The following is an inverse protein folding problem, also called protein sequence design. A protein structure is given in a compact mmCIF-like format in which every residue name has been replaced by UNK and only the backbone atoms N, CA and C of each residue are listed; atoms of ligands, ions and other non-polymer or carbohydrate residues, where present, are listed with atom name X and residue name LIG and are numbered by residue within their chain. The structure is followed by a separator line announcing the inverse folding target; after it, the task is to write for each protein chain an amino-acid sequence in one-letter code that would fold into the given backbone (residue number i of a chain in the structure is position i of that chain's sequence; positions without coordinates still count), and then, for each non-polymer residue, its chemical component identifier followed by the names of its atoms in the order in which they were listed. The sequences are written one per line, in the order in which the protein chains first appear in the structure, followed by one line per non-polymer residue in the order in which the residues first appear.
data_IF_192257202020
#
_entry.id   IF_192257202020
#
_cell.length_a   1.000
_cell.length_b   1.000
_cell.length_c   1.000
_cell.angle_alpha   90.00
_cell.angle_beta   90.00
_cell.angle_gamma   90.00
#
_symmetry.space_group_name_H-M   'P 1'
#
loop_
_entity.id
_entity.type
_entity.pdbx_description
1 polymer ?
#
# COMPACT_ATOMS: atom_id res chain seq x y z
N UNK A 1 -24.27 -90.81 40.99
CA UNK A 1 -24.26 -89.94 40.17
C UNK A 1 -23.53 -88.91 40.38
N UNK A 2 -21.89 -88.94 39.85
CA UNK A 2 -20.60 -87.86 40.25
C UNK A 2 -20.85 -86.58 39.41
N UNK A 3 -21.14 -85.54 39.67
CA UNK A 3 -20.96 -84.66 38.78
C UNK A 3 -19.43 -83.61 39.31
N UNK A 4 -18.48 -83.28 38.52
CA UNK A 4 -17.27 -82.55 38.45
C UNK A 4 -17.42 -81.88 38.84
N UNK A 5 -16.19 -81.06 39.42
CA UNK A 5 -15.70 -79.65 40.13
C UNK A 5 -15.20 -79.08 39.01
N UNK A 6 -15.66 -77.68 39.07
CA UNK A 6 -14.72 -76.96 38.29
C UNK A 6 -13.94 -76.43 38.51
N UNK A 7 -12.83 -76.32 37.76
CA UNK A 7 -11.11 -75.71 38.66
C UNK A 7 -11.17 -74.00 38.70
N UNK A 8 -11.10 -73.77 39.96
CA UNK A 8 -11.06 -72.21 40.11
C UNK A 8 -10.21 -71.66 39.61
N UNK A 9 -10.01 -71.09 38.10
CA UNK A 9 -9.09 -69.85 37.47
C UNK A 9 -8.33 -69.29 38.63
N UNK A 10 -7.05 -69.27 38.98
CA UNK A 10 -6.38 -68.32 39.92
C UNK A 10 -6.48 -66.68 38.62
N UNK A 11 -7.33 -65.77 39.34
CA UNK A 11 -6.76 -64.12 38.79
C UNK A 11 -5.63 -63.79 39.02
N UNK A 12 -4.64 -63.50 37.76
CA UNK A 12 -3.24 -62.83 38.60
C UNK A 12 -3.43 -61.44 38.39
N UNK A 13 -3.36 -60.69 39.73
CA UNK A 13 -3.53 -59.13 40.01
C UNK A 13 -2.42 -58.06 38.82
N UNK A 14 -3.17 -57.72 38.34
CA UNK A 14 -2.68 -56.60 37.41
C UNK A 14 -1.66 -55.70 38.56
N UNK A 15 -0.42 -54.92 38.17
CA UNK A 15 0.00 -54.21 38.59
C UNK A 15 -0.65 -52.54 38.63
N UNK A 16 -0.58 -51.71 39.52
CA UNK A 16 -1.76 -50.59 39.27
C UNK A 16 -0.51 -49.51 38.61
N UNK A 17 -1.35 -48.93 37.31
CA UNK A 17 -0.77 -47.77 36.78
C UNK A 17 -0.89 -47.25 37.84
N UNK A 18 0.33 -46.51 38.34
CA UNK A 18 0.05 -45.16 38.15
C UNK A 18 -0.23 -43.96 37.72
N UNK A 19 -0.96 -43.19 38.14
CA UNK A 19 -1.55 -42.05 37.24
C UNK A 19 -0.83 -40.93 37.60
N UNK A 20 -0.07 -40.48 36.52
CA UNK A 20 0.76 -38.56 36.66
C UNK A 20 -0.66 -38.20 36.45
N UNK A 21 -1.31 -37.06 37.87
CA UNK A 21 -1.89 -36.38 37.53
C UNK A 21 -0.62 -35.13 37.65
N UNK A 22 -1.02 -34.12 36.49
CA UNK A 22 -0.58 -32.53 36.75
C UNK A 22 -0.96 -32.14 38.44
N UNK A 23 0.24 -31.87 38.77
CA UNK A 23 0.27 -30.85 40.31
C UNK A 23 -0.45 -29.11 39.72
N UNK A 24 -1.17 -28.63 40.89
CA UNK A 24 -1.60 -27.61 40.82
C UNK A 24 -0.58 -26.19 40.27
N UNK A 25 0.56 -26.49 40.98
CA UNK A 25 1.76 -25.87 40.66
C UNK A 25 2.43 -25.87 39.37
N UNK A 26 2.37 -26.98 38.85
CA UNK A 26 2.94 -27.30 37.02
C UNK A 26 2.16 -26.19 36.12
N UNK A 27 0.85 -26.31 36.73
CA UNK A 27 -0.20 -25.48 35.65
C UNK A 27 0.47 -24.33 35.95
N UNK A 28 0.17 -23.62 37.56
CA UNK A 28 0.39 -22.54 37.81
C UNK A 28 1.90 -21.70 37.20
N UNK A 29 2.81 -22.41 37.03
CA UNK A 29 4.55 -21.96 36.62
C UNK A 29 4.02 -21.95 35.11
N UNK A 30 3.32 -22.99 34.61
CA UNK A 30 3.12 -22.76 33.04
C UNK A 30 2.34 -21.53 32.58
N UNK A 31 1.04 -21.47 33.21
CA UNK A 31 0.35 -20.06 32.68
C UNK A 31 1.14 -18.88 33.24
N UNK A 32 1.98 -18.87 34.03
CA UNK A 32 2.77 -18.20 34.48
C UNK A 32 3.89 -17.31 33.57
N UNK A 33 4.73 -18.75 32.78
CA UNK A 33 5.41 -18.49 32.01
C UNK A 33 5.26 -17.65 30.67
N UNK A 34 3.93 -18.55 29.98
CA UNK A 34 3.31 -17.74 29.04
C UNK A 34 2.60 -16.86 29.14
N UNK A 35 2.05 -16.26 29.95
CA UNK A 35 2.00 -14.70 30.71
C UNK A 35 3.09 -13.86 30.73
N UNK A 36 3.95 -13.94 31.13
CA UNK A 36 5.41 -13.61 30.87
C UNK A 36 6.16 -13.05 29.13
N UNK A 37 5.79 -14.39 28.88
CA UNK A 37 6.05 -14.55 27.11
C UNK A 37 4.94 -13.55 26.20
N UNK A 38 3.94 -13.78 26.58
CA UNK A 38 2.99 -12.93 25.75
C UNK A 38 3.21 -11.55 26.13
N UNK A 39 3.07 -10.83 27.46
CA UNK A 39 3.40 -9.58 27.94
C UNK A 39 4.56 -9.12 26.87
N UNK A 40 5.48 -9.39 26.63
CA UNK A 40 6.87 -8.79 25.94
C UNK A 40 6.31 -9.24 24.64
N UNK A 41 5.83 -10.20 24.23
CA UNK A 41 5.56 -10.24 22.68
C UNK A 41 4.19 -8.99 22.57
N UNK A 42 3.35 -9.24 22.78
CA UNK A 42 2.66 -8.40 22.47
C UNK A 42 2.89 -7.09 21.81
N UNK A 43 2.99 -6.52 22.44
CA UNK A 43 3.66 -4.86 22.33
C UNK A 43 4.56 -5.08 21.09
N UNK A 44 5.70 -5.68 21.32
CA UNK A 44 6.47 -5.77 20.10
C UNK A 44 6.07 -6.10 18.85
N UNK A 45 5.42 -6.83 18.39
CA UNK A 45 4.53 -7.22 17.05
C UNK A 45 3.53 -6.48 16.41
N UNK A 46 3.27 -5.36 17.31
CA UNK A 46 2.35 -4.49 16.62
C UNK A 46 3.34 -3.70 16.51
N UNK A 47 4.33 -2.98 16.21
CA UNK A 47 5.25 -1.92 15.60
C UNK A 47 6.56 -3.11 14.97
N UNK A 48 6.27 -4.22 14.90
CA UNK A 48 6.72 -4.63 13.58
C UNK A 48 6.18 -5.11 12.49
N UNK A 49 4.29 -5.14 12.46
CA UNK A 49 3.60 -5.61 11.71
C UNK A 49 3.31 -4.10 10.74
N UNK A 50 3.29 -2.56 11.58
CA UNK A 50 3.82 -1.59 10.84
C UNK A 50 4.76 -1.43 10.04
N UNK A 51 6.03 -1.86 10.77
CA UNK A 51 7.31 -1.61 9.57
C UNK A 51 7.27 -2.36 8.75
N UNK A 52 6.75 -3.81 8.79
CA UNK A 52 6.18 -4.64 8.15
C UNK A 52 5.12 -4.22 6.64
N UNK A 53 4.34 -3.32 7.19
CA UNK A 53 3.92 -2.65 6.12
C UNK A 53 4.40 -1.38 5.68
N UNK A 54 5.17 -0.31 6.40
CA UNK A 54 5.97 0.21 5.48
C UNK A 54 6.97 -0.06 4.79
N UNK A 55 7.49 -1.37 4.79
CA UNK A 55 8.35 -2.18 4.07
C UNK A 55 8.02 -2.54 2.86
N UNK A 56 6.42 -3.16 2.82
CA UNK A 56 5.69 -3.18 1.85
C UNK A 56 5.16 -2.41 0.69
N UNK A 57 4.76 -1.25 1.62
CA UNK A 57 4.64 0.56 0.67
C UNK A 57 5.27 0.94 0.03
N UNK A 58 6.56 0.37 0.52
CA UNK A 58 8.25 1.02 -0.41
C UNK A 58 8.15 0.29 -1.48
N UNK A 59 8.29 -1.60 -1.21
CA UNK A 59 8.15 -2.34 -2.16
C UNK A 59 7.39 -1.75 -3.83
N UNK A 60 5.74 -1.59 -3.37
CA UNK A 60 4.74 -1.15 -4.18
C UNK A 60 5.10 -0.17 -5.31
N UNK A 61 5.39 0.87 -4.24
CA UNK A 61 6.32 2.20 -5.02
C UNK A 61 7.53 1.52 -5.86
N UNK A 62 8.38 1.23 -5.48
CA UNK A 62 9.14 1.13 -6.35
C UNK A 62 9.43 -0.03 -7.58
N UNK A 63 8.09 -0.73 -7.43
CA UNK A 63 7.72 -1.90 -8.60
C UNK A 63 6.98 -0.78 -9.65
N UNK A 64 6.46 0.20 -9.01
CA UNK A 64 5.75 1.62 -9.57
C UNK A 64 6.34 2.51 -10.35
N UNK A 65 7.27 2.85 -9.43
CA UNK A 65 8.29 3.75 -9.97
C UNK A 65 9.19 3.01 -11.45
N UNK A 66 9.17 1.76 -11.33
CA UNK A 66 10.21 0.70 -12.32
C UNK A 66 8.81 0.53 -13.43
N UNK A 67 8.00 0.46 -13.43
CA UNK A 67 6.61 0.50 -14.48
C UNK A 67 7.10 1.81 -15.45
N UNK A 68 7.12 3.37 -14.42
CA UNK A 68 6.46 4.64 -15.03
C UNK A 68 8.00 4.58 -15.64
N UNK A 69 9.39 4.19 -15.46
CA UNK A 69 10.92 4.01 -15.83
C UNK A 69 10.70 3.05 -17.45
N UNK A 70 9.73 2.39 -17.45
CA UNK A 70 9.56 1.17 -18.54
C UNK A 70 8.26 1.90 -19.65
N UNK A 71 7.65 2.83 -19.10
CA UNK A 71 6.67 3.66 -20.16
C UNK A 71 7.89 4.47 -20.74
N UNK A 72 8.83 5.70 -19.91
CA UNK A 72 9.94 6.69 -20.53
C UNK A 72 10.19 5.82 -21.20
N UNK A 73 11.44 4.96 -20.97
CA UNK A 73 12.06 3.91 -21.84
C UNK A 73 11.44 3.85 -23.22
N UNK A 74 10.23 3.63 -23.38
CA UNK A 74 9.49 2.99 -24.82
C UNK A 74 9.05 4.48 -25.26
N UNK A 75 8.52 5.45 -24.71
CA UNK A 75 7.31 6.59 -25.46
C UNK A 75 8.94 7.89 -25.47
N UNK A 76 9.56 8.08 -24.44
CA UNK A 76 10.57 8.54 -24.52
C UNK A 76 10.12 10.32 -23.76
N UNK A 77 9.19 10.37 -22.77
CA UNK A 77 8.79 10.99 -21.88
C UNK A 77 7.90 10.45 -20.69
N UNK A 78 7.80 11.03 -19.89
CA UNK A 78 7.15 10.56 -18.41
C UNK A 78 5.72 10.47 -18.75
N UNK A 79 4.66 9.59 -18.09
CA UNK A 79 3.61 9.52 -18.78
C UNK A 79 2.82 10.74 -17.39
N UNK A 80 1.85 11.44 -17.75
CA UNK A 80 1.32 12.65 -17.10
C UNK A 80 -0.31 12.45 -16.82
N UNK A 81 -0.20 12.02 -15.23
CA UNK A 81 -1.18 11.95 -14.70
C UNK A 81 -2.51 13.30 -14.67
N UNK A 82 -2.98 13.30 -13.45
CA UNK A 82 -3.57 14.87 -13.40
C UNK A 82 -2.39 16.17 -12.96
N UNK A 83 -2.53 16.90 -13.35
CA UNK A 83 -1.91 18.11 -13.68
C UNK A 83 -2.88 19.21 -12.79
N UNK A 84 -3.79 19.18 -12.94
CA UNK A 84 -4.50 20.05 -11.80
C UNK A 84 -5.23 19.58 -11.00
N UNK A 85 -5.85 20.85 -9.65
CA UNK A 85 -6.67 20.56 -9.27
C UNK A 85 -6.27 19.66 -7.78
N UNK A 86 -7.74 19.63 -6.85
CA UNK A 86 -7.21 18.64 -5.95
C UNK A 86 -6.50 16.96 -6.21
N UNK A 87 -6.80 16.45 -7.28
CA UNK A 87 -6.13 15.49 -7.35
C UNK A 87 -4.36 15.50 -8.86
N UNK A 88 -3.66 16.46 -8.63
CA UNK A 88 -2.83 16.70 -9.56
C UNK A 88 -2.06 15.75 -8.52
N UNK A 89 -1.12 15.25 -9.61
CA UNK A 89 0.37 14.44 -9.04
C UNK A 89 0.05 13.15 -7.81
N UNK A 90 -1.50 12.56 -8.04
CA UNK A 90 -1.96 11.87 -7.17
C UNK A 90 -2.25 10.42 -7.97
N UNK A 91 -1.42 9.15 -7.46
CA UNK A 91 -2.31 8.00 -8.11
C UNK A 91 -3.49 8.02 -8.53
N UNK A 92 -4.64 8.35 -7.74
CA UNK A 92 -6.01 8.28 -7.32
C UNK A 92 -6.63 9.59 -7.81
N UNK A 93 -5.74 10.53 -8.61
CA UNK A 93 -5.74 11.70 -9.10
C UNK A 93 -7.53 12.42 -9.51
N UNK A 94 -7.73 11.51 -10.80
CA UNK A 94 -8.94 11.94 -11.03
C UNK A 94 -10.02 10.99 -11.08
N UNK A 95 -9.97 10.41 -9.86
CA UNK A 95 -11.14 9.71 -9.78
C UNK A 95 -12.17 10.40 -8.08
N UNK A 96 -11.98 11.48 -8.08
CA UNK A 96 -13.04 11.90 -7.53
C UNK A 96 -14.35 11.38 -6.91
N UNK A 97 -13.68 10.69 -5.74
CA UNK A 97 -14.57 9.86 -4.98
C UNK A 97 -15.10 8.57 -5.07
N UNK A 98 -14.49 7.82 -6.77
CA UNK A 98 -13.83 6.55 -6.23
C UNK A 98 -15.09 5.09 -6.16
N UNK A 99 -16.29 5.61 -6.59
CA UNK A 99 -17.71 4.75 -6.90
C UNK A 99 -17.62 4.95 -8.29
N UNK A 100 -17.18 5.44 -9.05
CA UNK A 100 -17.75 5.29 -10.40
C UNK A 100 -16.37 4.54 -11.14
N UNK A 101 -16.19 3.30 -11.58
CA UNK A 101 -15.18 2.28 -12.53
C UNK A 101 -15.40 2.57 -13.59
N UNK A 102 -16.27 3.29 -14.65
CA UNK A 102 -16.02 4.56 -15.54
C UNK A 102 -15.72 5.72 -15.88
N UNK A 103 -15.33 6.15 -14.50
CA UNK A 103 -14.62 6.81 -14.17
C UNK A 103 -13.12 6.77 -14.75
N UNK A 104 -12.24 7.55 -15.77
CA UNK A 104 -10.56 7.57 -16.09
C UNK A 104 -9.87 7.68 -14.75
N UNK A 105 -9.43 6.88 -14.69
CA UNK A 105 -8.17 6.50 -13.92
C UNK A 105 -6.98 6.31 -14.74
N UNK A 106 -6.19 7.60 -14.65
CA UNK A 106 -5.08 8.03 -15.64
C UNK A 106 -3.79 6.60 -15.08
N UNK A 107 -3.23 7.47 -13.92
CA UNK A 107 -2.53 6.05 -13.53
C UNK A 107 -2.42 4.60 -14.33
N UNK A 108 -3.46 4.14 -13.65
CA UNK A 108 -4.04 2.40 -14.09
C UNK A 108 -4.05 2.60 -15.00
N UNK A 109 -5.13 3.57 -16.59
CA UNK A 109 -5.06 3.22 -17.57
C UNK A 109 -4.00 3.42 -18.78
N UNK A 110 -3.19 4.27 -17.95
CA UNK A 110 -1.96 4.76 -19.10
C UNK A 110 -0.67 3.49 -18.27
N UNK A 111 -0.80 2.86 -17.57
CA UNK A 111 0.14 1.74 -17.22
C UNK A 111 -0.06 0.78 -17.58
N UNK A 112 -1.21 0.28 -17.49
CA UNK A 112 -2.22 -1.04 -17.67
C UNK A 112 -2.32 -1.34 -19.25
N UNK A 113 -2.86 -0.20 -19.78
CA UNK A 113 -3.20 -0.18 -20.90
C UNK A 113 -4.45 -0.91 -21.64
N UNK A 114 -5.17 -0.51 -20.52
CA UNK A 114 -6.44 -0.88 -20.38
C UNK A 114 -7.57 -0.11 -19.31
N UNK A 115 -8.92 -0.76 -19.35
CA UNK A 115 -9.81 -0.02 -18.37
C UNK A 115 -9.86 -0.63 -16.91
N UNK A 116 -10.27 -0.27 -16.25
CA UNK A 116 -10.41 -1.33 -15.06
C UNK A 116 -11.75 -1.78 -15.26
N UNK A 117 -13.07 -1.24 -15.95
CA UNK A 117 -14.02 -1.94 -16.14
C UNK A 117 -14.04 -2.85 -17.50
N UNK A 118 -13.13 -3.32 -18.01
CA UNK A 118 -13.11 -4.24 -19.14
C UNK A 118 -13.52 -3.48 -20.35
N UNK A 119 -14.04 -2.11 -20.67
CA UNK A 119 -14.60 -1.46 -22.22
C UNK A 119 -12.93 -0.87 -22.51
N UNK A 120 -13.40 -0.08 -23.48
CA UNK A 120 -12.21 0.18 -24.54
C UNK A 120 -11.61 1.40 -23.80
N UNK A 121 -10.38 1.40 -23.64
CA UNK A 121 -10.08 2.88 -23.81
C UNK A 121 -10.56 4.19 -24.16
N UNK A 122 -11.22 5.51 -24.08
CA UNK A 122 -11.71 6.69 -24.44
C UNK A 122 -10.74 7.07 -25.61
N UNK A 123 -11.28 7.05 -26.68
CA UNK A 123 -10.53 7.72 -27.99
C UNK A 123 -10.46 9.34 -28.00
N UNK A 124 -11.41 9.91 -27.40
CA UNK A 124 -11.70 11.03 -27.12
C UNK A 124 -12.21 11.64 -25.93
N UNK A 125 -11.02 12.12 -25.40
CA UNK A 125 -11.40 12.97 -24.32
C UNK A 125 -10.99 14.51 -24.73
N UNK A 126 -11.68 15.54 -24.48
CA UNK A 126 -11.10 16.84 -24.62
C UNK A 126 -10.50 17.19 -23.11
N UNK A 127 -9.21 17.43 -23.07
CA UNK A 127 -8.48 17.65 -21.70
C UNK A 127 -7.19 17.42 -21.62
N UNK A 128 -6.70 18.78 -20.69
CA UNK A 128 -5.18 18.68 -20.68
C UNK A 128 -5.39 17.99 -19.12
N UNK A 129 -4.68 16.80 -18.90
CA UNK A 129 -3.58 16.08 -19.64
C UNK A 129 -4.03 15.34 -20.95
N UNK A 130 -3.65 14.94 -22.11
CA UNK A 130 -3.93 13.78 -22.79
C UNK A 130 -5.00 12.49 -22.19
N UNK A 131 -5.40 12.04 -23.17
CA UNK A 131 -6.35 10.53 -23.32
C UNK A 131 -5.35 9.84 -23.00
N UNK A 132 -5.29 8.70 -21.50
CA UNK A 132 -4.42 7.65 -21.16
C UNK A 132 -4.12 6.94 -22.60
N UNK A 133 -4.68 6.32 -23.52
CA UNK A 133 -5.00 6.22 -25.01
C UNK A 133 -4.04 6.62 -25.62
N UNK A 134 -3.66 8.33 -25.68
CA UNK A 134 -2.45 9.40 -26.53
C UNK A 134 -1.20 9.10 -25.91
N UNK A 135 -1.46 8.57 -24.63
CA UNK A 135 -0.06 8.75 -24.06
C UNK A 135 0.59 7.19 -24.19
N UNK A 136 -0.21 5.96 -24.09
CA UNK A 136 -0.06 4.62 -24.32
C UNK A 136 -0.63 4.29 -25.12
N UNK A 137 -0.38 4.66 -26.30
CA UNK A 137 -0.64 4.44 -27.80
C UNK A 137 -0.73 2.45 -28.34
N UNK A 138 0.70 2.41 -27.85
CA UNK A 138 0.87 0.86 -28.49
C UNK A 138 0.00 -0.36 -27.10
N UNK A 139 -0.84 0.60 -26.33
CA UNK A 139 -1.77 -0.31 -25.13
C UNK A 139 -0.60 -1.35 -24.30
N UNK A 140 1.00 -1.01 -24.14
CA UNK A 140 1.63 -1.89 -23.18
C UNK A 140 1.06 -1.81 -22.13
N UNK A 141 1.49 -2.91 -21.45
CA UNK A 141 1.15 -2.75 -20.56
C UNK A 141 2.45 -3.47 -19.36
N UNK A 142 2.75 -2.05 -18.71
CA UNK A 142 3.85 -1.55 -18.05
C UNK A 142 3.60 -2.54 -16.81
N UNK A 143 2.31 -3.21 -15.92
CA UNK A 143 2.25 -3.25 -14.47
C UNK A 143 1.06 -3.93 -14.42
N UNK A 144 0.95 -4.66 -13.62
CA UNK A 144 -0.39 -5.42 -13.16
C UNK A 144 -1.00 -4.91 -11.80
N UNK A 145 -2.05 -4.78 -11.65
CA UNK A 145 -2.48 -4.57 -10.16
C UNK A 145 -3.43 -5.41 -9.97
N UNK A 146 -3.39 -6.46 -8.56
CA UNK A 146 -3.87 -7.56 -7.80
C UNK A 146 -5.22 -7.29 -7.10
N UNK A 147 -6.42 -7.44 -7.00
CA UNK A 147 -7.24 -7.31 -5.87
C UNK A 147 -6.98 -6.53 -4.54
N UNK A 148 -5.80 -7.09 -4.29
CA UNK A 148 -4.80 -6.83 -2.79
C UNK A 148 -4.56 -5.65 -3.17
N UNK A 149 -4.16 -5.01 -4.09
CA UNK A 149 -3.29 -3.30 -4.01
C UNK A 149 -4.74 -2.46 -4.67
N UNK A 150 -5.98 -3.18 -4.81
CA UNK A 150 -6.95 -2.36 -4.90
C UNK A 150 -7.85 -2.38 -4.02
N UNK A 151 -8.79 -1.06 -3.70
CA UNK A 151 -10.06 -1.55 -2.90
C UNK A 151 -11.19 -2.07 -3.40
N UNK A 152 -11.83 -2.95 -3.05
CA UNK A 152 -12.88 -4.00 -3.41
C UNK A 152 -13.75 -3.24 -4.20
N UNK A 153 -14.18 -3.49 -4.98
CA UNK A 153 -15.24 -2.96 -5.73
C UNK A 153 -16.26 -3.61 -5.14
N UNK A 154 -16.63 -4.85 -4.73
CA UNK A 154 -18.06 -5.57 -3.94
C UNK A 154 -17.88 -5.40 -2.26
N UNK A 155 -16.79 -4.27 -1.94
CA UNK A 155 -16.75 -4.24 -0.44
C UNK A 155 -18.24 -3.34 0.20
N UNK A 156 -18.62 -4.24 1.28
CA UNK A 156 -19.45 -3.88 1.80
C UNK A 156 -19.05 -2.81 3.17
N UNK A 157 -17.79 -2.22 3.18
CA UNK A 157 -17.72 -1.44 4.04
C UNK A 157 -18.11 -0.27 3.95
N UNK A 158 -18.99 0.85 4.59
CA UNK A 158 -19.44 1.96 4.28
C UNK A 158 -18.61 3.05 3.65
N UNK A 159 -16.97 2.58 4.98
CA UNK A 159 -16.05 4.09 4.97
C UNK A 159 -15.04 3.67 3.81
N UNK A 160 -14.90 2.37 2.82
CA UNK A 160 -14.26 2.15 1.90
C UNK A 160 -15.52 1.98 0.88
N UNK A 161 -16.63 2.38 0.67
CA UNK A 161 -17.76 2.79 -0.69
C UNK A 161 -17.18 3.90 -1.47
N UNK A 162 -16.96 4.76 -1.09
CA UNK A 162 -16.63 5.74 -1.80
C UNK A 162 -15.22 5.90 -2.52
N UNK A 163 -14.31 5.18 -1.96
CA UNK A 163 -12.94 4.49 -2.38
C UNK A 163 -12.88 3.11 -3.37
N UNK A 164 -13.92 2.52 -3.40
CA UNK A 164 -14.18 1.47 -4.77
C UNK A 164 -12.62 1.40 -6.14
N UNK A 165 -12.39 0.27 -5.97
CA UNK A 165 -11.08 0.25 -7.67
C UNK A 165 -10.62 1.48 -7.13
N UNK A 166 -10.35 2.14 -6.42
CA UNK A 166 -8.96 3.37 -6.51
C UNK A 166 -7.93 2.12 -5.89
N UNK A 167 -6.42 2.31 -6.11
CA UNK A 167 -4.80 1.72 -5.94
C UNK A 167 -4.93 2.01 -4.70
N UNK A 168 -4.34 1.38 -3.57
CA UNK A 168 -4.11 1.49 -2.10
C UNK A 168 -2.99 0.50 -1.39
N UNK A 169 -2.03 1.87 -0.70
CA UNK A 169 -0.82 1.41 -0.07
C UNK A 169 -1.28 -0.31 0.50
N UNK A 170 -0.08 -0.91 1.13
CA UNK A 170 -0.02 -1.53 2.44
C UNK A 170 -1.22 -0.98 3.70
N UNK A 171 -1.20 0.28 4.03
CA UNK A 171 -2.00 0.79 4.94
C UNK A 171 -3.51 1.18 4.75
N UNK A 172 -3.79 0.82 3.72
CA UNK A 172 -5.09 0.99 2.46
C UNK A 172 -5.06 2.05 2.17
N UNK A 173 -4.49 2.88 2.33
CA UNK A 173 -4.38 4.19 2.45
C UNK A 173 -4.31 4.88 0.81
N UNK A 174 -5.44 5.42 0.30
CA UNK A 174 -5.81 5.52 -1.21
C UNK A 174 -4.85 6.90 -1.66
N UNK A 175 -4.17 7.99 -0.66
CA UNK A 175 -3.84 9.13 -1.12
C UNK A 175 -2.56 8.86 -1.46
N UNK A 176 -2.18 8.57 -2.35
CA UNK A 176 -0.57 8.12 -3.05
C UNK A 176 -0.35 9.62 -3.64
N UNK A 177 0.83 10.16 -3.49
CA UNK A 177 1.36 10.96 -4.57
C UNK A 177 2.34 10.64 -5.37
N UNK A 178 2.91 11.04 -6.53
CA UNK A 178 3.14 10.38 -7.74
C UNK A 178 3.84 11.98 -8.48
N UNK A 179 5.14 11.90 -8.25
CA UNK A 179 6.00 12.71 -8.98
C UNK A 179 6.81 12.52 -10.12
N UNK A 180 7.14 13.02 -11.16
CA UNK A 180 8.12 12.13 -12.41
C UNK A 180 8.48 13.64 -12.71
N UNK A 181 9.88 13.39 -13.28
CA UNK A 181 10.94 14.78 -14.15
C UNK A 181 10.30 14.58 -15.50
N UNK A 182 8.76 15.47 -15.89
CA UNK A 182 8.53 15.70 -16.84
C UNK A 182 9.20 16.72 -17.49
N UNK A 183 10.21 17.25 -17.47
CA UNK A 183 11.06 17.89 -18.82
C UNK A 183 12.09 17.48 -19.09
N UNK A 184 12.56 16.14 -18.08
CA UNK A 184 13.43 15.18 -18.45
C UNK A 184 15.18 16.05 -18.31
N UNK A 185 15.21 16.51 -17.57
CA UNK A 185 16.44 17.20 -16.75
C UNK A 185 17.14 16.40 -16.02
N UNK A 186 16.69 15.21 -15.48
CA UNK A 186 17.26 14.34 -14.56
C UNK A 186 16.82 14.65 -13.11
N UNK A 187 16.09 15.51 -12.91
CA UNK A 187 15.24 16.31 -11.45
C UNK A 187 13.97 16.62 -11.28
N UNK A 188 13.26 16.00 -10.86
CA UNK A 188 12.25 16.34 -10.21
C UNK A 188 12.11 17.66 -9.53
N UNK A 189 11.65 19.18 -10.48
CA UNK A 189 11.39 20.23 -9.28
C UNK A 189 9.87 20.69 -9.20
N UNK A 190 10.18 21.50 -7.97
CA UNK A 190 9.10 21.89 -7.39
C UNK A 190 9.01 23.52 -6.92
N UNK A 191 8.10 24.49 -7.52
CA UNK A 191 7.96 25.60 -7.35
C UNK A 191 8.34 26.88 -8.24
N UNK A 192 8.16 26.36 -9.81
CA UNK A 192 8.69 27.31 -10.40
C UNK A 192 8.76 27.50 -12.22
N UNK A 193 8.60 28.63 -12.67
CA UNK A 193 8.85 27.88 -14.11
C UNK A 193 9.97 28.07 -14.47
N UNK A 194 10.06 26.98 -15.85
CA UNK A 194 11.09 26.00 -16.26
C UNK A 194 11.09 25.20 -16.06
N UNK A 195 10.37 24.27 -14.68
CA UNK A 195 9.83 22.77 -13.98
C UNK A 195 9.76 22.02 -14.55
N UNK A 196 9.16 20.55 -14.35
CA UNK A 196 8.24 19.88 -14.21
C UNK A 196 6.28 20.48 -14.11
N UNK A 197 5.82 21.48 -13.93
CA UNK A 197 4.59 21.74 -13.64
C UNK A 197 4.37 21.49 -12.55
N UNK A 198 5.10 21.24 -11.17
CA UNK A 198 4.81 20.73 -10.13
C UNK A 198 4.91 21.89 -9.04
N UNK A 199 3.76 23.09 -9.00
CA UNK A 199 3.59 24.03 -8.80
C UNK A 199 3.79 23.90 -6.70
N UNK A 200 3.31 22.82 -6.35
CA UNK A 200 3.44 22.70 -4.76
C UNK A 200 3.47 21.21 -4.56
N UNK A 201 4.19 20.50 -3.26
CA UNK A 201 4.23 19.28 -3.28
C UNK A 201 2.98 19.05 -2.99
N UNK A 202 2.05 17.91 -3.68
CA UNK A 202 0.84 17.39 -3.48
C UNK A 202 0.48 16.91 -1.54
N UNK A 203 -0.32 17.68 -1.36
CA UNK A 203 -0.89 17.20 0.12
C UNK A 203 -1.30 15.77 0.31
N UNK A 204 -1.23 14.73 0.99
CA UNK A 204 -1.61 13.23 1.23
C UNK A 204 -2.31 13.28 2.64
N UNK A 205 -3.15 12.58 2.41
CA UNK A 205 -3.89 11.89 4.21
C UNK A 205 -3.68 10.87 4.77
N UNK A 206 -3.85 10.46 5.92
CA UNK A 206 -3.71 9.48 6.33
C UNK A 206 -4.80 8.39 5.97
N UNK A 207 -4.93 7.02 6.23
CA UNK A 207 -5.94 6.13 5.60
C UNK A 207 -7.02 6.51 6.91
N UNK A 208 -7.13 7.45 8.08
CA UNK A 208 -7.84 7.21 9.03
C UNK A 208 -9.20 8.24 8.94
N UNK A 209 -9.08 9.09 8.05
CA UNK A 209 -10.35 9.69 7.70
C UNK A 209 -9.98 10.96 8.41
N UNK A 210 -9.17 11.94 9.29
CA UNK A 210 -8.93 12.55 10.22
C UNK A 210 -9.21 13.88 9.65
N UNK A 211 -9.22 14.03 8.29
CA UNK A 211 -9.36 15.53 7.00
C UNK A 211 -8.19 16.15 7.14
N UNK A 212 -6.82 15.36 7.93
CA UNK A 212 -5.36 15.66 8.38
C UNK A 212 -4.86 15.34 6.50
N UNK A 213 -4.53 16.82 6.49
CA UNK A 213 -3.59 16.49 5.13
C UNK A 213 -1.97 17.74 5.47
N UNK A 214 -1.04 16.42 4.74
CA UNK A 214 0.14 16.89 5.01
C UNK A 214 0.90 16.91 3.94
N UNK A 215 1.82 17.62 3.57
CA UNK A 215 2.98 18.22 2.69
C UNK A 215 3.82 17.94 3.25
N UNK A 216 5.23 17.09 2.46
CA UNK A 216 6.45 16.88 2.37
C UNK A 216 7.31 18.45 2.88
N UNK A 217 7.68 18.47 3.72
CA UNK A 217 8.89 19.62 4.05
C UNK A 217 9.76 20.07 2.81
N UNK A 218 10.16 20.66 1.94
CA UNK A 218 10.95 20.88 1.28
C UNK A 218 12.31 22.08 1.12
N UNK A 219 11.82 22.71 2.45
CA UNK A 219 12.32 24.19 2.58
C UNK A 219 12.77 23.79 4.40
N UNK A 220 14.48 24.07 4.47
CA UNK A 220 14.79 24.43 5.99
C UNK A 220 15.91 23.36 6.42
N UNK A 221 15.98 23.25 7.62
CA UNK A 221 17.78 22.19 8.71
C UNK A 221 17.48 21.27 8.00
N UNK A 222 16.22 20.52 8.28
CA UNK A 222 16.04 19.02 8.06
C UNK A 222 14.71 18.59 7.24
N UNK A 223 14.86 19.31 5.38
CA UNK A 223 13.71 19.07 4.16
C UNK A 223 13.13 17.45 4.56
N UNK A 224 11.99 16.64 4.07
CA UNK A 224 11.53 15.49 4.39
C UNK A 224 12.06 15.16 2.80
N UNK A 225 12.08 16.07 1.74
CA UNK A 225 12.68 15.70 0.48
C UNK A 225 13.92 16.16 0.68
N UNK A 226 15.20 15.27 -0.03
CA UNK A 226 16.88 15.77 -0.24
C UNK A 226 16.20 17.36 -1.04
N UNK A 227 17.14 18.73 -0.46
CA UNK A 227 17.09 20.30 -0.75
C UNK A 227 16.49 20.26 -2.27
N UNK A 228 15.27 20.70 -2.62
CA UNK A 228 14.81 21.14 -3.98
C UNK A 228 15.22 22.23 -4.04
N UNK A 229 16.27 22.70 -3.26
CA UNK A 229 16.61 24.38 -3.98
C UNK A 229 17.75 24.01 -4.50
N UNK A 230 17.65 25.00 -6.17
CA UNK A 230 18.69 25.28 -7.28
C UNK A 230 18.57 23.53 -7.75
N UNK A 231 18.11 22.74 -7.93
CA UNK A 231 18.53 21.70 -8.44
C UNK A 231 17.12 20.18 -8.44
N UNK A 232 16.30 20.47 -7.79
CA UNK A 232 15.11 19.42 -7.57
C UNK A 232 15.51 18.67 -7.33
N UNK A 233 14.85 17.38 -7.44
CA UNK A 233 15.43 16.02 -6.29
C UNK A 233 15.77 15.14 -7.61
N UNK A 234 17.02 14.71 -7.62
CA UNK A 234 17.51 13.91 -8.63
C UNK A 234 17.21 12.60 -8.97
N UNK A 235 15.99 12.47 -9.38
CA UNK A 235 15.02 11.06 -9.47
C UNK A 235 14.12 11.35 -10.74
N UNK A 236 13.89 10.23 -11.80
CA UNK A 236 13.00 10.31 -12.73
C UNK A 236 11.68 10.58 -12.09
N UNK A 237 11.15 9.26 -10.75
CA UNK A 237 10.09 9.03 -9.86
C UNK A 237 10.08 9.05 -8.69
N UNK A 238 9.40 9.72 -7.89
CA UNK A 238 8.88 9.84 -6.53
C UNK A 238 7.53 9.27 -6.73
N UNK A 239 7.53 8.33 -5.13
CA UNK A 239 6.00 8.42 -4.45
C UNK A 239 5.70 8.74 -3.08
N UNK A 240 5.34 9.39 -2.35
CA UNK A 240 5.31 8.88 -1.07
C UNK A 240 3.52 8.85 -0.75
N UNK A 241 3.28 8.58 0.51
CA UNK A 241 2.14 8.42 1.22
C UNK A 241 2.52 8.28 2.91
N UNK A 242 1.02 8.48 3.58
CA UNK A 242 1.42 8.01 5.08
C UNK A 242 0.86 6.88 5.39
N UNK A 243 1.21 6.53 6.48
CA UNK A 243 0.92 5.13 7.31
C UNK A 243 -0.50 5.79 7.87
N UNK A 244 -0.95 4.83 8.26
CA UNK A 244 -2.61 4.67 9.40
C UNK A 244 -1.72 5.33 11.03
N UNK A 245 -2.50 6.07 10.99
CA UNK A 245 -1.99 7.39 12.31
C UNK A 245 -1.17 8.31 12.26
N UNK A 246 -0.93 8.44 10.85
CA UNK A 246 0.26 9.65 10.78
C UNK A 246 -0.20 11.18 11.63
N UNK A 247 0.65 12.23 11.99
CA UNK A 247 -0.06 13.32 12.50
C UNK A 247 1.60 14.38 12.16
N UNK A 248 2.55 14.06 11.64
CA UNK A 248 3.42 14.68 11.49
C UNK A 248 4.19 14.45 9.87
N UNK A 249 4.70 15.87 9.70
CA UNK A 249 5.61 15.75 8.39
C UNK A 249 6.72 14.82 8.15
N UNK A 250 7.24 14.16 9.36
CA UNK A 250 7.97 13.71 9.46
C UNK A 250 8.02 11.69 9.15
N UNK A 251 6.37 11.39 9.02
CA UNK A 251 6.25 10.22 9.36
C UNK A 251 6.12 9.69 7.59
N UNK A 252 6.05 10.52 6.60
CA UNK A 252 5.83 9.87 5.45
C UNK A 252 6.81 8.47 4.72
N UNK A 253 6.14 7.74 4.14
CA UNK A 253 7.33 6.64 3.63
C UNK A 253 7.51 7.22 2.11
N UNK A 254 8.70 7.24 1.43
CA UNK A 254 8.95 7.81 0.92
C UNK A 254 9.56 6.18 -0.57
N UNK A 255 9.66 6.22 -1.52
CA UNK A 255 10.23 5.49 -2.58
C UNK A 255 10.61 6.64 -3.75
N UNK A 256 11.63 6.39 -4.03
CA UNK A 256 11.99 6.84 -5.90
C UNK A 256 13.20 6.34 -6.48
N UNK A 257 12.82 5.97 -7.79
CA UNK A 257 14.05 5.71 -8.89
C UNK A 257 14.85 6.48 -9.92
#
# INVERSE_FOLDING_TARGET
MRTPEVPSTMRRPTAPKLRSGFTLIELLTVIAILGILAAILVPTTSSARTAAKKAKTRGQFAQWAGAIEAFRQEYGYYPTFETTGAGANKVNGNTAGGANLAAVHRFYEILVGARRDGVALPTTMTGNPPPPQAQNTRRIQFITFTEADMVPVATTDATLSAKRGLIRDAFSGTDIAVLVDRNLDGAIKVGGAGGDGITTVPAVAPPDNTGLRLSPVTTGTTPDLPPVAQGGLRVGVAFYSLPDGARTASEFIFSWK
#
